data_IF_311767667902
#
_entry.id   IF_311767667902
#
_cell.length_a   1.000
_cell.length_b   1.000
_cell.length_c   1.000
_cell.angle_alpha   90.00
_cell.angle_beta   90.00
_cell.angle_gamma   90.00
#
_symmetry.space_group_name_H-M   'P 1'
#
loop_
_entity.id
_entity.type
_entity.pdbx_description
1 polymer ?
#
# COMPACT_ATOMS: atom_id res chain seq x y z
N UNK A 1 8.13 12.36 21.78
CA UNK A 1 8.41 11.41 20.66
C UNK A 1 6.80 11.85 20.48
N UNK A 2 5.94 11.85 20.54
CA UNK A 2 4.55 12.17 20.19
C UNK A 2 4.39 13.29 19.36
N UNK A 3 4.84 14.45 20.72
CA UNK A 3 4.51 16.14 19.90
C UNK A 3 5.82 15.82 18.76
N UNK A 4 7.13 14.93 18.70
CA UNK A 4 7.73 15.74 17.44
C UNK A 4 6.78 15.02 16.13
N UNK A 5 6.47 13.61 16.48
CA UNK A 5 5.18 12.90 15.34
C UNK A 5 4.04 14.45 15.01
N UNK A 6 3.21 14.70 15.80
CA UNK A 6 2.64 15.32 15.69
C UNK A 6 3.34 17.00 15.34
N UNK A 7 4.40 17.49 15.40
CA UNK A 7 4.77 18.62 14.97
C UNK A 7 5.30 18.57 13.52
N UNK A 8 6.09 16.81 12.61
CA UNK A 8 6.25 16.67 11.99
C UNK A 8 4.74 16.84 10.77
N UNK A 9 3.67 15.99 11.14
CA UNK A 9 2.74 15.69 10.17
C UNK A 9 2.04 17.29 10.40
N UNK A 10 2.05 17.31 10.97
CA UNK A 10 1.32 19.26 11.17
C UNK A 10 2.41 20.35 9.90
N UNK A 11 3.40 19.88 10.07
CA UNK A 11 3.70 20.72 9.08
C UNK A 11 4.13 20.47 7.87
N UNK A 12 4.07 18.86 7.74
CA UNK A 12 3.94 18.50 6.06
C UNK A 12 2.79 18.98 5.55
N UNK A 13 1.38 18.98 6.24
CA UNK A 13 0.00 19.47 5.96
C UNK A 13 0.49 20.85 6.22
N UNK A 14 0.93 21.52 6.47
CA UNK A 14 0.97 23.32 6.26
C UNK A 14 2.33 23.22 4.93
N UNK A 15 2.98 22.28 4.80
CA UNK A 15 3.59 22.69 3.30
C UNK A 15 2.55 22.08 1.86
N UNK A 16 1.49 21.26 2.43
CA UNK A 16 1.11 20.54 1.09
C UNK A 16 -0.05 21.83 1.24
N UNK A 17 -0.41 22.30 2.21
CA UNK A 17 -1.33 23.83 1.96
C UNK A 17 -0.39 25.28 1.04
N UNK A 18 0.65 25.52 1.72
CA UNK A 18 1.34 26.28 0.75
C UNK A 18 1.54 26.05 -0.43
N UNK A 19 1.84 24.77 -0.62
CA UNK A 19 2.08 24.01 -2.28
C UNK A 19 0.68 24.65 -2.99
N UNK A 20 0.10 24.12 -2.69
CA UNK A 20 -1.64 24.77 -3.10
C UNK A 20 -2.04 26.02 -3.62
N UNK A 21 -1.56 26.80 -2.23
CA UNK A 21 -1.76 28.61 -2.45
C UNK A 21 -0.81 28.70 -3.34
N UNK A 22 0.38 28.48 -3.77
CA UNK A 22 1.25 28.74 -4.83
C UNK A 22 0.71 28.31 -6.08
N UNK A 23 0.41 26.84 -6.22
CA UNK A 23 -0.52 27.11 -7.28
C UNK A 23 -1.41 27.89 -7.98
N UNK A 24 -2.28 28.00 -6.70
CA UNK A 24 -3.44 29.29 -7.20
C UNK A 24 -2.97 30.25 -7.40
N UNK A 25 -1.40 30.83 -6.69
CA UNK A 25 -1.20 31.91 -6.87
C UNK A 25 -0.89 32.36 -8.55
N UNK A 26 0.30 30.79 -9.06
CA UNK A 26 0.53 30.52 -10.25
C UNK A 26 -0.19 30.79 -11.47
N UNK A 27 -2.00 30.49 -11.25
CA UNK A 27 -2.63 30.11 -12.24
C UNK A 27 -3.24 31.60 -12.08
N UNK A 28 -3.65 32.62 -11.28
CA UNK A 28 -3.62 33.71 -11.05
C UNK A 28 -2.85 34.36 -12.25
N UNK A 29 -1.68 34.65 -11.93
CA UNK A 29 -0.15 35.35 -13.10
C UNK A 29 -0.68 34.55 -14.56
N UNK A 30 -1.09 33.36 -14.58
CA UNK A 30 -0.97 33.38 -15.97
C UNK A 30 -2.74 33.79 -16.53
N UNK A 31 -3.77 34.24 -15.61
CA UNK A 31 -4.35 34.48 -16.22
C UNK A 31 -4.19 36.00 -16.45
N UNK A 32 -3.04 36.82 -15.77
CA UNK A 32 -2.91 38.44 -16.38
C UNK A 32 -1.85 38.11 -17.40
N UNK A 33 -1.45 36.82 -17.74
CA UNK A 33 -0.55 36.76 -18.74
C UNK A 33 -1.47 36.76 -20.14
N UNK A 34 -2.66 36.72 -19.89
CA UNK A 34 -3.54 36.28 -20.61
C UNK A 34 -3.86 37.57 -21.58
N UNK A 35 -4.33 38.62 -20.29
CA UNK A 35 -4.95 39.46 -20.17
C UNK A 35 -3.61 41.13 -20.89
N UNK A 36 -2.56 40.34 -20.14
CA UNK A 36 -1.52 41.31 -21.02
C UNK A 36 -1.38 41.33 -22.66
N UNK A 37 -1.00 39.87 -23.26
CA UNK A 37 -1.34 39.24 -24.66
C UNK A 37 -2.42 40.13 -25.04
N UNK A 38 -3.52 40.19 -24.43
CA UNK A 38 -4.89 40.89 -25.12
C UNK A 38 -4.73 41.93 -25.08
N UNK A 39 -4.01 42.76 -24.67
CA UNK A 39 -3.58 44.30 -24.69
C UNK A 39 -2.46 44.43 -25.46
N UNK A 40 -1.52 43.75 -25.95
CA UNK A 40 -0.64 43.16 -26.81
C UNK A 40 0.65 43.90 -25.89
N UNK A 41 1.10 43.95 -24.93
CA UNK A 41 1.89 44.31 -23.98
C UNK A 41 3.11 43.00 -23.67
N UNK A 42 3.75 42.81 -24.61
CA UNK A 42 4.47 41.92 -24.92
C UNK A 42 5.69 41.73 -23.64
N UNK A 43 6.01 42.71 -22.96
CA UNK A 43 7.17 43.17 -21.59
C UNK A 43 5.94 42.47 -20.59
N UNK A 44 5.34 43.00 -20.75
CA UNK A 44 4.41 42.91 -19.01
C UNK A 44 4.26 41.34 -18.86
N UNK A 45 3.40 40.91 -20.22
CA UNK A 45 2.90 39.34 -20.24
C UNK A 45 4.59 38.67 -19.95
N UNK A 46 5.76 38.49 -20.37
CA UNK A 46 7.02 38.09 -20.33
C UNK A 46 7.03 37.78 -18.48
N UNK A 47 7.25 39.44 -17.63
CA UNK A 47 7.02 39.15 -16.42
C UNK A 47 5.74 38.16 -15.64
N UNK A 48 4.58 38.78 -15.76
CA UNK A 48 3.63 37.43 -15.07
C UNK A 48 4.14 36.19 -15.55
N UNK A 49 4.54 35.92 -16.99
CA UNK A 49 5.20 34.41 -17.34
C UNK A 49 6.16 34.00 -16.47
N UNK A 50 7.17 34.66 -16.09
CA UNK A 50 8.10 34.37 -15.35
C UNK A 50 7.90 34.23 -13.99
N UNK A 51 6.82 35.27 -13.51
CA UNK A 51 6.37 35.16 -11.89
C UNK A 51 5.77 33.55 -11.43
N UNK A 52 4.65 33.29 -13.01
CA UNK A 52 3.82 32.37 -12.57
C UNK A 52 4.90 30.92 -12.73
N UNK A 53 5.93 30.91 -13.66
CA UNK A 53 6.88 29.89 -13.80
C UNK A 53 7.05 29.62 -12.36
N UNK A 54 8.02 30.84 -11.43
CA UNK A 54 8.85 31.02 -10.17
C UNK A 54 7.56 30.02 -9.39
N UNK A 55 6.06 30.69 -9.14
CA UNK A 55 5.41 30.54 -8.32
C UNK A 55 5.22 29.11 -8.24
N UNK A 56 5.25 28.51 -9.76
CA UNK A 56 4.55 26.80 -10.04
C UNK A 56 6.03 26.20 -9.36
N UNK A 57 7.25 26.75 -9.89
CA UNK A 57 8.36 25.56 -8.98
C UNK A 57 8.25 25.73 -7.16
N UNK A 58 8.10 26.94 -6.66
CA UNK A 58 8.22 26.80 -5.66
C UNK A 58 6.89 26.10 -4.98
N UNK A 59 5.63 25.84 -5.73
CA UNK A 59 4.56 24.55 -5.36
C UNK A 59 5.66 23.33 -5.33
N UNK A 60 5.89 23.34 -6.35
CA UNK A 60 6.55 21.81 -6.64
C UNK A 60 7.68 21.60 -5.64
N UNK A 61 8.81 22.45 -5.32
CA UNK A 61 9.42 22.25 -4.29
C UNK A 61 9.03 22.13 -2.84
N UNK A 62 7.54 22.88 -2.29
CA UNK A 62 6.47 22.42 -0.91
C UNK A 62 5.94 21.32 -1.36
N UNK A 63 5.49 20.97 -2.22
CA UNK A 63 5.23 19.48 -2.14
C UNK A 63 6.27 18.47 -1.66
N UNK A 64 7.27 18.40 -3.07
CA UNK A 64 8.82 17.39 -2.71
C UNK A 64 8.67 17.45 -1.10
N UNK A 65 9.05 19.25 -0.52
CA UNK A 65 9.13 18.89 0.87
C UNK A 65 8.35 18.54 2.08
N UNK A 66 6.71 18.09 1.81
CA UNK A 66 5.66 17.98 2.23
C UNK A 66 6.13 15.95 2.63
N UNK A 67 5.85 15.59 1.14
CA UNK A 67 6.57 14.07 0.90
C UNK A 67 7.44 13.85 1.66
N UNK A 68 8.75 14.44 1.58
CA UNK A 68 9.88 14.18 2.58
C UNK A 68 9.77 14.21 4.26
N UNK A 69 8.63 15.16 4.25
CA UNK A 69 8.69 15.34 5.86
C UNK A 69 7.35 14.30 5.83
N UNK A 70 6.56 13.74 5.03
CA UNK A 70 5.71 12.85 5.94
C UNK A 70 6.35 11.39 6.07
N UNK A 71 6.81 11.10 5.10
CA UNK A 71 7.75 10.06 5.09
C UNK A 71 8.42 9.57 5.95
N UNK A 72 9.43 10.71 6.74
CA UNK A 72 10.10 10.63 8.05
C UNK A 72 9.27 10.26 8.71
N UNK A 73 8.36 11.78 9.14
CA UNK A 73 7.01 11.09 10.01
C UNK A 73 6.80 9.57 10.46
N UNK A 74 6.43 8.88 9.37
CA UNK A 74 6.26 7.88 9.27
C UNK A 74 7.05 6.44 9.92
N UNK A 75 8.32 6.83 9.34
CA UNK A 75 9.76 6.28 9.65
C UNK A 75 9.76 6.18 11.42
N UNK A 76 9.78 7.86 12.07
CA UNK A 76 9.34 8.18 13.08
C UNK A 76 8.33 7.01 14.21
N UNK A 77 7.23 7.29 13.76
CA UNK A 77 5.80 6.69 14.15
C UNK A 77 6.05 4.95 14.39
N UNK A 78 6.98 4.46 13.50
CA UNK A 78 7.12 2.70 13.42
C UNK A 78 7.87 2.72 14.41
N UNK A 79 8.99 3.54 14.44
CA UNK A 79 10.37 3.53 15.98
C UNK A 79 9.35 3.78 16.89
N UNK A 80 8.52 4.25 17.17
CA UNK A 80 7.93 4.52 18.09
C UNK A 80 6.83 3.59 18.70
N UNK A 81 6.38 3.33 17.65
CA UNK A 81 5.53 1.65 17.98
C UNK A 81 6.45 0.49 18.11
N UNK A 82 7.78 -0.01 17.48
CA UNK A 82 8.41 -1.02 17.79
C UNK A 82 9.09 -0.61 18.82
N UNK A 83 9.31 0.25 19.64
CA UNK A 83 9.83 1.03 21.35
C UNK A 83 8.60 0.66 21.54
N UNK A 84 7.74 0.88 21.51
CA UNK A 84 6.51 0.59 22.79
C UNK A 84 5.96 -1.32 22.82
N UNK A 85 6.17 -1.80 21.71
CA UNK A 85 6.21 -3.32 21.43
C UNK A 85 7.18 -3.63 22.15
N UNK A 86 8.43 -3.15 22.10
CA UNK A 86 9.82 -4.10 22.88
C UNK A 86 9.50 -3.79 24.54
N UNK A 87 9.06 -2.90 25.04
CA UNK A 87 8.66 -2.18 26.35
C UNK A 87 7.51 -3.60 26.50
N UNK A 88 6.88 -3.65 26.04
CA UNK A 88 5.75 -4.60 26.57
C UNK A 88 6.03 -5.96 26.61
N UNK A 89 7.12 -5.91 25.21
CA UNK A 89 7.77 -7.92 25.20
C UNK A 89 8.42 -7.70 26.22
N UNK A 90 9.44 -6.73 26.43
CA UNK A 90 10.66 -6.57 27.82
C UNK A 90 9.91 -6.66 29.09
N UNK A 91 8.34 -6.37 29.03
CA UNK A 91 7.45 -6.15 30.66
C UNK A 91 7.06 -8.13 30.65
N UNK A 92 6.49 -8.82 29.52
CA UNK A 92 6.45 -9.72 28.86
C UNK A 92 7.21 -11.35 29.93
N UNK A 93 8.22 -10.97 29.46
CA UNK A 93 9.62 -11.79 29.35
C UNK A 93 9.98 -11.75 30.81
N UNK A 94 9.88 -10.64 31.68
CA UNK A 94 10.30 -10.11 32.95
C UNK A 94 9.05 -11.13 33.75
N UNK A 95 7.89 -11.12 32.74
CA UNK A 95 6.45 -11.59 33.87
C UNK A 95 6.83 -13.67 33.86
N UNK A 96 7.07 -13.87 32.73
CA UNK A 96 7.84 -14.88 32.08
C UNK A 96 8.93 -15.57 32.79
N UNK A 97 9.66 -14.85 32.75
CA UNK A 97 10.73 -15.13 34.15
C UNK A 97 10.34 -15.44 35.78
N UNK A 98 9.76 -14.51 35.92
CA UNK A 98 9.19 -14.38 37.67
C UNK A 98 8.26 -15.77 37.34
N UNK A 99 7.44 -15.89 36.56
CA UNK A 99 6.41 -17.24 36.40
C UNK A 99 7.25 -18.77 36.57
N UNK A 100 8.15 -18.58 35.70
CA UNK A 100 9.15 -19.91 35.79
C UNK A 100 9.82 -19.88 36.84
N UNK A 101 10.40 -19.33 37.50
CA UNK A 101 10.56 -19.11 39.19
C UNK A 101 9.74 -19.41 39.65
N UNK A 102 8.86 -19.08 39.80
CA UNK A 102 7.51 -19.89 40.49
C UNK A 102 7.00 -21.06 40.09
N UNK A 103 7.71 -21.75 38.80
CA UNK A 103 6.51 -23.03 38.66
C UNK A 103 7.19 -24.18 39.20
N UNK A 104 6.95 -25.05 39.58
CA UNK A 104 7.17 -26.31 40.39
C UNK A 104 7.32 -27.00 38.84
N UNK A 105 8.26 -27.86 38.58
CA UNK A 105 8.37 -28.57 37.59
C UNK A 105 6.97 -29.58 37.37
N UNK A 106 6.14 -30.11 37.85
CA UNK A 106 5.14 -31.08 38.08
C UNK A 106 3.40 -30.15 37.35
N UNK A 107 3.70 -28.66 38.12
CA UNK A 107 2.66 -27.69 36.72
C UNK A 107 3.02 -27.27 35.48
N UNK A 108 4.27 -27.70 34.99
CA UNK A 108 4.75 -27.71 33.88
C UNK A 108 4.21 -28.52 32.63
N UNK A 109 4.43 -29.78 33.48
CA UNK A 109 3.88 -31.04 32.32
C UNK A 109 1.81 -30.63 32.32
N UNK A 110 1.13 -30.56 33.32
CA UNK A 110 -0.43 -30.06 33.00
C UNK A 110 -1.08 -28.93 32.41
N UNK A 111 0.72 -28.13 31.99
CA UNK A 111 0.27 -27.17 31.24
C UNK A 111 0.67 -27.19 29.60
N UNK A 112 1.71 -28.17 29.51
CA UNK A 112 1.92 -28.53 28.57
C UNK A 112 0.61 -29.61 27.71
N UNK A 113 -0.31 -30.51 28.94
CA UNK A 113 -0.90 -31.34 28.24
C UNK A 113 -1.93 -30.33 27.77
N UNK A 114 -2.45 -29.46 28.55
CA UNK A 114 -3.41 -28.46 28.18
C UNK A 114 -3.28 -27.35 27.21
N UNK A 115 -1.47 -27.08 26.72
CA UNK A 115 -1.60 -26.22 25.25
C UNK A 115 -1.31 -27.59 24.22
N UNK A 116 -1.07 -28.36 24.45
CA UNK A 116 -1.34 -29.33 23.27
C UNK A 116 -2.83 -29.59 22.68
N UNK A 117 -3.70 -29.69 23.80
CA UNK A 117 -5.02 -29.81 23.75
C UNK A 117 -5.87 -28.30 22.76
N UNK A 118 -5.13 -27.74 23.58
CA UNK A 118 -5.94 -26.08 22.94
C UNK A 118 -5.23 -25.72 21.64
N UNK A 119 -4.01 -26.01 21.44
CA UNK A 119 -3.01 -26.04 20.05
C UNK A 119 -3.88 -26.92 18.66
N UNK A 120 -4.41 -28.28 19.46
CA UNK A 120 -5.21 -29.13 18.37
C UNK A 120 -6.80 -28.38 17.83
N UNK A 121 -7.41 -28.27 19.47
CA UNK A 121 -8.58 -27.23 18.85
C UNK A 121 -8.44 -26.00 18.03
N UNK A 122 -7.31 -25.01 18.20
CA UNK A 122 -7.18 -24.16 17.91
C UNK A 122 -7.32 -24.10 15.82
N UNK A 123 -6.14 -25.34 15.33
CA UNK A 123 -5.99 -26.09 14.39
C UNK A 123 -7.28 -26.59 13.79
N UNK A 124 -8.29 -26.91 14.63
CA UNK A 124 -9.45 -27.36 14.11
C UNK A 124 -10.49 -25.88 13.50
N UNK A 125 -9.82 -25.26 14.42
CA UNK A 125 -10.55 -24.09 14.66
C UNK A 125 -10.43 -22.99 13.37
N UNK A 126 -9.35 -22.76 13.09
CA UNK A 126 -8.79 -22.05 11.79
C UNK A 126 -8.92 -23.26 10.56
N UNK A 127 -8.93 -24.38 10.74
CA UNK A 127 -9.37 -25.05 9.24
C UNK A 127 -10.90 -24.61 9.19
N UNK A 128 -11.86 -24.45 10.28
CA UNK A 128 -13.55 -24.17 9.54
C UNK A 128 -13.25 -23.16 9.51
N UNK A 129 -12.80 -22.20 10.06
CA UNK A 129 -12.81 -20.31 9.47
C UNK A 129 -12.15 -20.40 8.65
N UNK A 130 -11.08 -21.07 8.11
CA UNK A 130 -10.17 -20.48 6.74
C UNK A 130 -11.39 -21.64 5.62
N UNK A 131 -12.00 -22.47 6.32
CA UNK A 131 -13.20 -22.93 4.70
C UNK A 131 -14.20 -21.62 4.77
N UNK A 132 -14.75 -21.17 5.65
CA UNK A 132 -16.01 -20.17 5.80
C UNK A 132 -15.14 -19.01 5.16
N UNK A 133 -14.12 -18.89 5.38
CA UNK A 133 -13.41 -16.85 4.88
C UNK A 133 -13.28 -17.30 3.79
N UNK A 134 -12.73 -18.46 3.29
CA UNK A 134 -12.66 -18.37 1.62
C UNK A 134 -13.79 -18.76 0.95
N UNK A 135 -14.69 -18.86 1.45
CA UNK A 135 -16.03 -19.06 0.98
C UNK A 135 -16.43 -17.80 1.05
N UNK A 136 -16.57 -16.77 2.27
CA UNK A 136 -16.68 -15.19 2.20
C UNK A 136 -16.18 -14.66 1.50
N UNK A 137 -14.91 -14.88 1.35
CA UNK A 137 -13.70 -14.10 0.52
C UNK A 137 -14.23 -13.69 -1.07
N UNK A 138 -14.17 -14.92 -1.62
CA UNK A 138 -14.89 -15.22 -3.17
C UNK A 138 -15.92 -14.49 -3.58
N UNK A 139 -17.21 -14.15 -2.50
CA UNK A 139 -18.00 -13.25 -2.95
C UNK A 139 -17.52 -11.83 -3.10
N UNK A 140 -16.92 -11.33 -1.89
CA UNK A 140 -15.89 -10.10 -1.28
C UNK A 140 -15.08 -9.24 -2.40
N UNK A 141 -14.43 -10.02 -3.07
CA UNK A 141 -13.16 -9.80 -3.75
C UNK A 141 -13.17 -10.63 -5.36
N UNK A 142 -14.04 -10.64 -6.05
CA UNK A 142 -13.78 -11.16 -7.19
C UNK A 142 -12.60 -11.03 -8.21
N UNK A 143 -12.26 -11.99 -8.23
CA UNK A 143 -10.86 -11.61 -8.76
C UNK A 143 -10.06 -10.73 -9.91
N UNK A 144 -11.56 -10.97 -10.78
CA UNK A 144 -11.71 -9.70 -12.08
C UNK A 144 -11.42 -8.60 -11.32
N UNK A 145 -11.99 -8.09 -10.40
CA UNK A 145 -11.45 -6.64 -10.01
C UNK A 145 -10.27 -5.96 -9.50
N UNK A 146 -9.57 -7.13 -8.97
CA UNK A 146 -7.89 -7.40 -8.39
C UNK A 146 -7.10 -7.31 -9.95
N UNK A 147 -7.55 -8.32 -10.72
CA UNK A 147 -6.89 -8.08 -12.06
C UNK A 147 -6.92 -6.40 -12.60
N UNK A 148 -8.02 -6.71 -12.87
CA UNK A 148 -8.18 -4.65 -13.35
C UNK A 148 -7.37 -4.05 -12.78
N UNK A 149 -7.42 -4.07 -11.20
CA UNK A 149 -6.57 -2.66 -10.59
C UNK A 149 -5.33 -2.97 -11.09
N UNK A 150 -4.41 -3.92 -11.35
CA UNK A 150 -3.26 -4.63 -11.38
C UNK A 150 -2.82 -3.78 -12.60
N UNK A 151 -3.69 -4.16 -13.69
CA UNK A 151 -3.81 -3.86 -15.22
C UNK A 151 -3.75 -2.24 -15.26
N UNK A 152 -4.45 -1.62 -14.30
CA UNK A 152 -4.45 -0.06 -14.52
C UNK A 152 -3.32 0.54 -13.63
N UNK A 153 -2.89 -0.04 -12.47
CA UNK A 153 -1.43 0.84 -12.32
C UNK A 153 -0.17 0.07 -12.57
N UNK A 154 -0.49 -1.06 -13.81
CA UNK A 154 0.82 -1.72 -14.88
C UNK A 154 0.55 -0.31 -16.07
N UNK A 155 -0.59 0.32 -16.18
CA UNK A 155 -0.50 1.40 -17.23
C UNK A 155 -0.37 2.54 -16.56
N UNK A 156 -0.46 3.06 -15.67
CA UNK A 156 -0.46 4.38 -15.02
C UNK A 156 1.14 4.11 -14.53
N UNK A 157 1.98 3.26 -13.73
CA UNK A 157 2.99 3.59 -13.95
C UNK A 157 4.01 3.54 -14.74
N UNK A 158 3.47 3.15 -16.21
CA UNK A 158 4.21 3.04 -17.40
C UNK A 158 5.46 1.93 -17.51
N UNK A 159 5.03 1.22 -16.47
CA UNK A 159 5.87 -0.16 -16.62
C UNK A 159 5.25 -0.80 -17.80
N UNK A 160 6.08 -0.40 -18.85
CA UNK A 160 5.86 -1.27 -20.22
C UNK A 160 6.64 -3.10 -19.62
N UNK A 161 5.70 -3.55 -19.24
CA UNK A 161 6.03 -5.02 -18.86
C UNK A 161 6.03 -5.66 -20.68
N UNK A 162 5.72 -4.71 -21.72
CA UNK A 162 5.76 -5.24 -22.70
C UNK A 162 6.61 -5.26 -23.45
N UNK A 163 8.12 -4.21 -23.34
CA UNK A 163 9.15 -4.01 -24.49
C UNK A 163 10.43 -5.24 -24.26
N UNK A 164 10.39 -5.21 -22.62
CA UNK A 164 11.32 -6.38 -22.24
C UNK A 164 11.55 -7.72 -22.29
N UNK A 165 10.16 -8.31 -22.38
CA UNK A 165 9.54 -9.63 -23.28
C UNK A 165 9.71 -9.97 -24.17
N UNK A 166 9.62 -8.94 -25.32
CA UNK A 166 9.79 -8.83 -26.69
C UNK A 166 10.72 -8.51 -27.69
N UNK A 167 11.87 -8.35 -27.09
CA UNK A 167 13.22 -8.26 -27.81
C UNK A 167 14.75 -9.23 -26.83
N UNK A 168 13.89 -10.73 -26.66
CA UNK A 168 14.90 -11.68 -26.11
C UNK A 168 14.57 -12.59 -27.97
N UNK A 169 15.78 -13.15 -28.02
CA UNK A 169 15.61 -13.68 -29.69
C UNK A 169 15.00 -15.15 -29.20
N UNK A 170 14.11 -15.36 -30.20
CA UNK A 170 13.64 -16.54 -30.51
C UNK A 170 15.13 -17.77 -30.52
N UNK A 171 14.99 -18.52 -28.97
CA UNK A 171 15.93 -19.30 -29.43
C UNK A 171 15.70 -20.02 -27.52
N UNK A 172 14.97 -20.77 -27.16
CA UNK A 172 14.61 -22.24 -26.39
C UNK A 172 13.46 -21.83 -25.52
N UNK A 173 13.20 -22.88 -25.33
CA UNK A 173 11.79 -23.39 -24.63
C UNK A 173 10.40 -22.73 -23.81
N UNK A 174 9.48 -22.76 -24.72
CA UNK A 174 8.44 -23.77 -24.53
C UNK A 174 7.77 -23.25 -23.06
N UNK A 175 7.22 -22.52 -22.79
CA UNK A 175 6.36 -22.46 -21.58
C UNK A 175 5.27 -21.14 -21.42
N UNK A 176 4.20 -21.35 -22.51
CA UNK A 176 3.01 -20.16 -22.82
C UNK A 176 1.94 -20.43 -23.48
N UNK A 177 1.42 -21.92 -23.35
CA UNK A 177 0.63 -22.36 -23.99
C UNK A 177 -0.62 -22.99 -23.13
N UNK A 178 -0.63 -22.99 -21.69
CA UNK A 178 -1.50 -23.23 -20.60
C UNK A 178 -2.29 -22.79 -20.19
N UNK A 179 -2.59 -21.45 -20.12
CA UNK A 179 -3.60 -20.46 -19.46
C UNK A 179 -4.39 -20.40 -20.60
N UNK A 180 -4.61 -20.93 -22.10
CA UNK A 180 -5.85 -21.12 -22.68
C UNK A 180 -6.40 -22.49 -22.49
N UNK A 181 -5.83 -22.98 -21.53
CA UNK A 181 -6.22 -24.62 -21.67
C UNK A 181 -6.54 -24.54 -20.54
N UNK A 182 -6.42 -23.93 -19.61
CA UNK A 182 -6.92 -24.00 -17.98
C UNK A 182 -8.53 -23.64 -17.81
N UNK A 183 -8.80 -22.65 -18.61
CA UNK A 183 -10.22 -21.79 -18.68
C UNK A 183 -10.58 -22.78 -19.81
N UNK A 184 -10.73 -23.32 -20.65
CA UNK A 184 -11.65 -23.99 -21.17
C UNK A 184 -11.78 -25.90 -20.67
N UNK A 185 -10.87 -26.28 -19.76
CA UNK A 185 -10.82 -27.42 -18.59
C UNK A 185 -11.85 -27.15 -17.75
N UNK A 186 -11.93 -25.58 -17.51
CA UNK A 186 -12.45 -25.33 -16.15
C UNK A 186 -13.90 -25.46 -16.37
N UNK A 187 -14.34 -24.86 -18.04
CA UNK A 187 -15.55 -24.69 -18.05
C UNK A 187 -16.38 -25.87 -18.76
N UNK A 188 -15.25 -27.23 -19.36
CA UNK A 188 -15.80 -28.49 -19.36
C UNK A 188 -16.08 -29.03 -18.37
N UNK A 189 -15.39 -29.16 -17.07
CA UNK A 189 -15.66 -29.78 -15.99
C UNK A 189 -16.41 -29.43 -15.21
N UNK A 190 -17.11 -27.61 -15.61
CA UNK A 190 -18.39 -27.12 -14.67
C UNK A 190 -19.36 -27.58 -15.66
N UNK A 191 -19.39 -27.74 -16.86
CA UNK A 191 -20.54 -28.22 -17.87
C UNK A 191 -21.14 -30.16 -17.41
N UNK A 192 -19.88 -30.79 -17.01
CA UNK A 192 -19.58 -32.20 -16.53
C UNK A 192 -20.53 -32.49 -15.60
N UNK A 193 -20.08 -31.46 -13.86
CA UNK A 193 -20.23 -31.55 -12.39
C UNK A 193 -21.84 -31.00 -13.33
N UNK A 194 -22.55 -30.22 -13.55
CA UNK A 194 -23.86 -29.71 -14.14
C UNK A 194 -24.61 -30.93 -14.77
N UNK A 195 -24.30 -31.77 -15.53
CA UNK A 195 -24.83 -32.90 -16.17
C UNK A 195 -24.78 -34.27 -15.18
N UNK A 196 -24.08 -33.81 -14.06
CA UNK A 196 -24.01 -35.05 -12.97
C UNK A 196 -24.98 -34.78 -12.10
N UNK A 197 -25.53 -33.35 -11.84
CA UNK A 197 -26.90 -33.30 -11.03
C UNK A 197 -28.22 -33.29 -10.77
N UNK A 198 -28.36 -34.16 -12.38
CA UNK A 198 -29.54 -33.95 -12.35
C UNK A 198 -29.78 -35.56 -12.45
#
# INVERSE_FOLDING_TARGET
MDDMIFNLRFTSKQLERLAKKAEKESEKEQAKVKKALQQKNVEVARVYAENAIRKKNEGLNWLRMASRVDAVSSKVQTAVTMKAVSKSMGQVTKSLDKALKSMDLQKISAVMDKFESQVENLDVHTSVMDDSMSSATTLTTPQNQVDDLIHQIAEESGLEVMDQLSQLPAGATSVGAESSRSNEKEDQLSRRLAALRN
#
